data_IF_680506546893
#
_entry.id   IF_680506546893
#
_cell.length_a   1.000
_cell.length_b   1.000
_cell.length_c   1.000
_cell.angle_alpha   90.00
_cell.angle_beta   90.00
_cell.angle_gamma   90.00
#
_symmetry.space_group_name_H-M   'P 1'
#
loop_
_entity.id
_entity.type
_entity.pdbx_description
1 polymer ?
#
# COMPACT_ATOMS: atom_id res chain seq x y z
N UNK A 1 11.89 3.19 -33.32
CA UNK A 1 10.16 3.28 -32.13
C UNK A 1 10.85 2.83 -31.32
N UNK A 2 10.37 3.04 -29.95
CA UNK A 2 11.04 2.28 -28.41
C UNK A 2 10.17 3.49 -27.63
N UNK A 3 8.76 2.39 -27.04
CA UNK A 3 8.17 3.49 -26.17
C UNK A 3 9.02 3.14 -24.77
N UNK A 4 8.59 4.48 -24.24
CA UNK A 4 9.15 4.53 -22.51
C UNK A 4 7.97 4.90 -22.34
N UNK A 5 7.17 4.39 -21.97
CA UNK A 5 5.39 4.75 -21.14
C UNK A 5 6.38 5.20 -19.58
N UNK A 6 6.47 6.38 -19.38
CA UNK A 6 6.88 6.63 -17.95
C UNK A 6 5.23 6.20 -17.25
N UNK A 7 5.53 5.41 -16.55
CA UNK A 7 4.55 4.94 -15.12
C UNK A 7 4.85 6.23 -14.32
N UNK A 8 3.94 6.99 -14.14
CA UNK A 8 4.01 8.40 -13.73
C UNK A 8 3.26 7.38 -12.14
N UNK A 9 3.69 6.99 -10.89
CA UNK A 9 2.99 6.31 -10.38
C UNK A 9 3.12 7.94 -8.97
N UNK A 10 1.98 8.88 -9.11
CA UNK A 10 1.64 9.97 -8.86
C UNK A 10 0.53 8.95 -7.58
N UNK A 11 1.54 8.78 -6.74
CA UNK A 11 1.19 8.20 -5.11
C UNK A 11 2.21 8.26 -4.41
N UNK A 12 1.89 9.89 -4.26
CA UNK A 12 2.93 10.82 -2.99
C UNK A 12 2.12 10.35 -1.76
N UNK A 13 2.60 8.99 -1.40
CA UNK A 13 2.60 9.07 0.47
C UNK A 13 4.11 9.21 0.85
N UNK A 14 4.25 10.31 1.19
CA UNK A 14 5.57 10.53 2.07
C UNK A 14 5.25 9.69 3.71
N UNK A 15 5.51 8.73 3.79
CA UNK A 15 5.92 7.96 5.12
C UNK A 15 6.83 7.07 4.95
N UNK A 16 8.40 7.55 5.67
CA UNK A 16 9.42 6.83 6.43
C UNK A 16 10.06 5.36 6.06
N UNK A 17 11.07 5.22 6.36
CA UNK A 17 11.73 4.19 6.64
C UNK A 17 11.38 3.03 7.35
N UNK A 18 9.67 3.16 7.47
CA UNK A 18 9.40 2.00 7.92
C UNK A 18 8.44 1.11 7.01
N UNK A 19 9.10 -0.24 6.73
CA UNK A 19 8.80 -0.85 5.77
C UNK A 19 6.58 -1.21 6.24
N UNK A 20 6.08 -0.82 6.06
CA UNK A 20 4.96 -0.93 5.29
C UNK A 20 4.69 -2.51 6.01
N UNK A 21 3.90 -3.02 7.67
CA UNK A 21 3.75 -3.61 8.23
C UNK A 21 1.94 -4.68 7.59
N UNK A 22 1.82 -6.00 7.50
CA UNK A 22 0.89 -6.34 7.63
C UNK A 22 -0.21 -6.08 9.06
N UNK A 23 -1.05 -5.63 8.54
CA UNK A 23 -2.28 -5.34 10.14
C UNK A 23 -1.82 -3.82 10.41
N UNK A 24 -0.62 -3.02 10.46
CA UNK A 24 -0.49 -1.94 10.35
C UNK A 24 -1.47 -0.99 9.37
N UNK A 25 -2.23 0.09 10.55
CA UNK A 25 -3.13 0.73 10.09
C UNK A 25 -3.21 1.29 8.77
N UNK A 26 -3.46 1.91 8.23
CA UNK A 26 -3.70 2.66 6.48
C UNK A 26 -5.16 3.62 6.86
N UNK A 27 -4.85 4.82 6.65
CA UNK A 27 -5.79 6.03 6.30
C UNK A 27 -6.48 6.06 4.82
N UNK A 28 -6.04 5.67 3.84
CA UNK A 28 -6.63 5.84 2.41
C UNK A 28 -7.11 4.60 1.92
N UNK A 29 -8.27 4.27 1.78
CA UNK A 29 -8.66 2.61 1.29
C UNK A 29 -8.58 2.77 0.12
N UNK A 30 -8.09 1.50 -0.18
CA UNK A 30 -7.32 1.33 -1.72
C UNK A 30 -5.87 1.76 -1.79
N UNK A 31 -5.03 2.35 -1.24
CA UNK A 31 -3.96 2.68 -1.62
C UNK A 31 -2.90 1.46 -1.80
N UNK A 32 -1.89 1.22 -2.37
CA UNK A 32 -1.05 0.37 -2.32
C UNK A 32 0.39 0.46 -1.97
N UNK A 33 0.99 -0.66 -0.97
CA UNK A 33 2.49 -0.19 -0.04
C UNK A 33 2.99 -1.32 -0.64
N UNK A 34 4.24 -1.39 -0.40
CA UNK A 34 5.17 -2.64 -0.61
C UNK A 34 5.76 -3.34 0.78
N UNK A 35 5.80 -4.36 1.06
CA UNK A 35 6.94 -4.83 2.25
C UNK A 35 8.26 -4.84 1.92
N UNK A 36 8.96 -5.11 2.79
CA UNK A 36 10.84 -5.37 2.89
C UNK A 36 11.04 -6.29 1.93
N UNK A 37 10.03 -7.28 1.76
CA UNK A 37 10.36 -8.28 0.37
C UNK A 37 9.79 -7.94 -0.76
N UNK A 38 9.26 -6.46 -0.88
CA UNK A 38 9.00 -6.30 -2.70
C UNK A 38 7.72 -7.02 -2.88
N UNK A 39 6.47 -7.28 -1.52
CA UNK A 39 5.46 -7.92 -1.95
C UNK A 39 4.29 -6.95 -2.06
N UNK A 40 3.16 -6.68 -2.79
CA UNK A 40 2.29 -6.01 -2.99
C UNK A 40 1.30 -5.78 -2.10
N UNK A 41 1.20 -4.52 -0.93
CA UNK A 41 0.15 -4.67 0.28
C UNK A 41 -1.04 -3.81 -0.55
N UNK A 42 -2.11 -3.72 0.14
CA UNK A 42 -2.69 -3.56 -0.27
C UNK A 42 -4.02 -2.74 0.92
N UNK A 43 -4.06 -1.19 1.33
CA UNK A 43 -4.69 -0.83 2.56
C UNK A 43 -6.67 -1.06 2.32
N UNK A 44 -7.28 -2.23 2.74
CA UNK A 44 -8.11 -3.00 2.73
C UNK A 44 -8.74 -2.87 4.15
N UNK A 45 -10.13 -2.51 4.37
CA UNK A 45 -10.99 -2.76 5.51
C UNK A 45 -10.88 -4.16 6.12
N UNK A 46 -10.72 -4.66 7.51
CA UNK A 46 -11.18 -5.42 8.04
C UNK A 46 -12.04 -5.57 8.00
N UNK A 47 -12.50 -6.73 8.13
CA UNK A 47 -14.06 -7.52 8.26
C UNK A 47 -14.24 -8.14 10.07
N UNK A 48 -13.01 -8.14 10.10
CA UNK A 48 -12.65 -9.15 11.38
C UNK A 48 -12.01 -7.51 12.46
N UNK A 49 -13.32 -7.25 13.61
CA UNK A 49 -12.79 -5.79 14.77
C UNK A 49 -13.27 -4.55 14.07
N UNK A 50 -12.58 -3.54 14.73
CA UNK A 50 -13.38 -1.85 14.43
C UNK A 50 -13.32 -1.41 13.01
N UNK A 51 -13.64 -2.03 11.82
CA UNK A 51 -13.60 -2.25 10.92
C UNK A 51 -12.55 -1.04 10.13
N UNK A 52 -11.44 -0.73 10.61
CA UNK A 52 -10.22 -0.10 10.31
C UNK A 52 -9.32 -0.52 9.36
N UNK A 53 -9.10 0.38 8.38
CA UNK A 53 -8.37 0.51 7.20
C UNK A 53 -6.73 -0.53 7.57
N UNK A 54 -6.79 -1.27 7.20
CA UNK A 54 -5.37 -1.95 7.70
C UNK A 54 -4.41 -2.62 6.16
N UNK A 55 -3.36 -2.78 6.23
CA UNK A 55 -2.20 -3.07 5.00
C UNK A 55 -2.43 -4.59 4.99
N UNK A 56 -2.66 -5.10 4.29
CA UNK A 56 -3.41 -6.48 3.72
C UNK A 56 -2.11 -6.81 2.23
N UNK A 57 -1.40 -8.16 2.29
CA UNK A 57 -1.90 -8.54 1.23
C UNK A 57 -2.82 -9.24 0.24
N UNK A 58 -2.68 -8.84 -0.91
CA UNK A 58 -3.82 -9.02 -2.21
C UNK A 58 -3.46 -10.55 -2.86
#
# INVERSE_FOLDING_TARGET
>A
MGILTAIVFSGVGIASADTARPGQICTRPNARTTDNRGRPMQCLPNTVGNHSLVWQYR
#
